data_IF_187983340108
#
_entry.id   IF_187983340108
#
_cell.length_a   1.000
_cell.length_b   1.000
_cell.length_c   1.000
_cell.angle_alpha   90.00
_cell.angle_beta   90.00
_cell.angle_gamma   90.00
#
_symmetry.space_group_name_H-M   'P 1'
#
loop_
_entity.id
_entity.type
_entity.pdbx_description
1 polymer ?
#
# COMPACT_ATOMS: atom_id res chain seq x y z
N UNK A 1 -21.76 -6.92 0.00
CA UNK A 1 -21.24 -6.85 -0.08
C UNK A 1 -20.39 -7.21 -0.04
N UNK A 2 -19.18 -6.86 -0.46
CA UNK A 2 -18.58 -6.47 -0.64
C UNK A 2 -17.45 -6.72 0.09
N UNK A 3 -17.44 -6.41 0.18
CA UNK A 3 -16.84 -6.24 0.50
C UNK A 3 -15.92 -5.73 1.07
N UNK A 4 -14.86 -5.65 -0.11
CA UNK A 4 -13.90 -5.46 0.13
C UNK A 4 -13.84 -3.49 -0.28
N UNK A 5 -13.70 -3.12 0.77
CA UNK A 5 -13.18 -1.83 1.03
C UNK A 5 -12.61 -1.10 0.97
N UNK A 6 -11.74 -1.77 0.33
CA UNK A 6 -10.64 -1.35 0.23
C UNK A 6 -10.26 -0.71 -1.14
N UNK A 7 -9.20 0.17 -1.39
CA UNK A 7 -8.93 0.48 -2.57
C UNK A 7 -7.50 0.56 -3.33
N UNK A 8 -7.17 -0.40 -2.59
CA UNK A 8 -5.30 -0.87 -2.82
C UNK A 8 -5.57 -1.51 -4.10
N UNK A 9 -4.18 -1.04 -5.24
CA UNK A 9 -4.32 -1.55 -6.27
C UNK A 9 -4.06 -2.90 -6.37
N UNK A 10 -4.28 -3.67 -7.34
CA UNK A 10 -4.24 -5.52 -7.38
C UNK A 10 -2.32 -5.65 -7.41
N UNK A 11 -1.96 -6.14 -6.16
CA UNK A 11 -0.89 -6.60 -5.58
C UNK A 11 -0.88 -8.15 -5.52
N UNK A 12 0.63 -8.50 -5.51
CA UNK A 12 0.56 -10.35 -4.77
C UNK A 12 -0.07 -9.86 -3.77
N UNK A 13 -0.92 -11.47 -3.39
CA UNK A 13 -1.32 -11.73 -2.45
C UNK A 13 -0.60 -11.73 -0.99
N UNK A 14 0.67 -12.00 -1.05
CA UNK A 14 1.62 -11.93 0.31
C UNK A 14 1.53 -10.34 0.47
N UNK A 15 2.14 -9.30 -0.16
CA UNK A 15 2.10 -7.66 -0.26
C UNK A 15 0.52 -6.89 0.32
N UNK A 16 -0.89 -7.51 -0.20
CA UNK A 16 -1.58 -7.15 0.29
C UNK A 16 -1.82 -7.38 1.70
N UNK A 17 -1.74 -8.92 2.18
CA UNK A 17 -2.09 -9.12 3.34
C UNK A 17 -0.71 -8.84 4.25
N UNK A 18 -0.01 -8.33 4.02
CA UNK A 18 1.18 -7.63 5.12
C UNK A 18 0.55 -6.34 4.87
N UNK A 19 0.03 -5.38 3.78
CA UNK A 19 -0.58 -4.28 4.58
C UNK A 19 -2.17 -4.23 4.92
N UNK A 20 -2.68 -5.60 4.92
CA UNK A 20 -4.16 -5.74 6.07
C UNK A 20 -3.50 -5.65 6.74
N UNK A 21 -2.37 -6.80 7.33
CA UNK A 21 -2.05 -6.81 8.57
C UNK A 21 -1.73 -5.77 9.67
N UNK A 22 -0.80 -4.96 8.50
CA UNK A 22 -0.54 -3.62 9.30
C UNK A 22 -1.21 -2.50 9.92
N UNK A 23 -2.80 -2.70 9.13
CA UNK A 23 -3.67 -1.79 9.13
C UNK A 23 -3.48 -1.01 8.52
N UNK A 24 -3.39 -1.12 7.15
CA UNK A 24 -3.33 -0.43 5.43
C UNK A 24 -3.99 -1.00 5.00
N UNK A 25 -5.46 -0.50 4.99
CA UNK A 25 -6.56 -1.45 4.03
C UNK A 25 -6.48 -0.25 2.93
N UNK A 26 -6.20 0.91 2.92
CA UNK A 26 -6.56 1.85 1.84
C UNK A 26 -5.37 2.62 1.02
N UNK A 27 -5.42 3.35 0.10
CA UNK A 27 -4.18 4.29 -0.09
C UNK A 27 -3.93 5.30 0.49
N UNK A 28 -5.44 5.78 0.95
CA UNK A 28 -4.76 6.99 1.52
C UNK A 28 -4.43 6.66 3.05
N UNK A 29 -4.08 5.59 3.61
CA UNK A 29 -3.38 4.94 5.03
C UNK A 29 -1.92 5.23 4.79
N UNK A 30 -1.93 5.22 3.19
CA UNK A 30 -0.30 4.88 3.08
C UNK A 30 0.77 5.97 2.98
N UNK A 31 -0.31 7.19 2.93
CA UNK A 31 0.15 8.64 3.02
C UNK A 31 0.52 9.04 4.41
N UNK A 32 0.48 8.10 5.27
CA UNK A 32 0.80 8.77 6.64
C UNK A 32 1.93 7.84 7.36
N UNK A 33 2.50 7.31 5.93
CA UNK A 33 4.01 6.74 6.72
C UNK A 33 4.63 6.49 5.50
N UNK A 34 6.40 5.92 5.47
CA UNK A 34 6.87 6.29 4.38
C UNK A 34 7.29 5.09 3.59
N UNK A 35 7.77 4.84 2.61
CA UNK A 35 8.52 4.12 1.44
C UNK A 35 8.94 2.38 2.49
N UNK A 36 10.02 3.43 3.58
CA UNK A 36 10.69 2.51 4.28
C UNK A 36 9.76 1.57 5.22
N UNK A 37 8.90 2.52 5.69
CA UNK A 37 8.03 1.62 6.59
C UNK A 37 6.98 0.65 6.22
N UNK A 38 6.79 0.99 4.92
CA UNK A 38 5.83 0.01 4.04
C UNK A 38 6.75 -1.49 3.73
N UNK A 39 8.05 -1.09 2.95
CA UNK A 39 9.29 -2.51 2.77
C UNK A 39 9.41 -2.95 3.65
N UNK A 40 9.60 -2.59 4.80
CA UNK A 40 9.63 -3.30 6.47
C UNK A 40 9.01 -4.88 6.62
N UNK A 41 7.25 -4.61 5.89
CA UNK A 41 6.00 -5.72 6.23
C UNK A 41 6.76 -6.73 5.21
N UNK A 42 6.76 -8.03 6.02
CA UNK A 42 6.99 -9.19 5.55
C UNK A 42 6.12 -9.51 4.18
N UNK A 43 6.73 -9.81 3.21
CA UNK A 43 5.70 -10.04 1.85
C UNK A 43 5.50 -8.65 1.00
N UNK A 44 6.53 -7.74 1.49
CA UNK A 44 6.38 -6.71 0.56
C UNK A 44 8.20 -6.77 -0.60
N UNK A 45 7.58 -6.40 -1.61
CA UNK A 45 8.80 -6.10 -2.72
C UNK A 45 8.79 -5.17 -3.29
N UNK A 46 9.62 -5.36 -4.29
CA UNK A 46 10.10 -3.87 -4.82
C UNK A 46 8.64 -3.67 -6.05
N UNK A 47 8.31 -4.50 -7.02
CA UNK A 47 7.46 -4.57 -7.43
C UNK A 47 5.86 -3.98 -6.99
N UNK A 48 5.54 -4.36 -5.58
CA UNK A 48 4.22 -4.10 -5.00
C UNK A 48 4.27 -2.58 -4.75
N UNK A 49 6.20 -2.13 -4.32
CA UNK A 49 6.00 -0.42 -3.83
C UNK A 49 5.67 -0.02 -4.74
N UNK A 50 6.39 -0.61 -6.45
CA UNK A 50 6.38 0.48 -7.61
C UNK A 50 4.44 0.53 -7.90
N UNK A 51 3.96 -0.24 -7.79
CA UNK A 51 2.47 -0.21 -7.98
C UNK A 51 1.33 0.66 -6.93
N UNK A 52 2.02 0.56 -5.88
CA UNK A 52 1.51 1.30 -4.78
C UNK A 52 1.63 2.60 -5.03
N UNK A 53 3.08 2.99 -5.73
CA UNK A 53 3.42 4.51 -5.91
C UNK A 53 2.53 5.35 -6.95
N UNK A 54 2.71 3.84 -7.99
CA UNK A 54 1.64 4.24 -9.00
C UNK A 54 0.49 4.99 -8.77
N UNK A 55 -0.27 3.62 -7.98
CA UNK A 55 -1.35 3.98 -7.70
C UNK A 55 -1.73 5.62 -6.87
N UNK A 56 -1.04 5.91 -5.65
CA UNK A 56 -0.92 7.12 -5.17
C UNK A 56 -0.83 8.10 -5.97
N UNK A 57 -0.06 8.39 -6.74
CA UNK A 57 0.84 9.26 -7.94
C UNK A 57 -0.62 9.38 -8.65
N UNK A 58 -1.81 8.83 -9.63
CA UNK A 58 -2.80 8.61 -10.14
C UNK A 58 -3.87 9.44 -9.38
N UNK A 59 -3.83 9.31 -7.69
CA UNK A 59 -4.59 10.45 -7.37
C UNK A 59 -4.26 11.51 -6.53
N UNK A 60 -3.09 11.75 -7.03
CA UNK A 60 -2.38 13.48 -6.37
C UNK A 60 -1.58 12.90 -4.92
N UNK A 61 -1.44 11.54 -4.64
CA UNK A 61 -1.00 10.97 -3.02
C UNK A 61 0.52 10.71 -3.24
N UNK A 62 1.17 10.51 -2.44
CA UNK A 62 2.46 9.96 -2.25
C UNK A 62 2.75 9.45 -0.78
N UNK A 63 3.21 8.72 -0.32
CA UNK A 63 3.93 8.18 0.79
C UNK A 63 4.43 9.65 1.68
N UNK A 64 4.35 9.57 3.15
CA UNK A 64 4.82 10.44 3.54
C UNK A 64 6.07 10.47 3.57
N UNK A 65 7.32 11.80 3.39
CA UNK A 65 8.66 11.73 3.32
C UNK A 65 9.39 11.65 4.75
N UNK A 66 10.16 10.82 4.43
CA UNK A 66 10.84 10.65 5.33
C UNK A 66 12.39 10.90 6.26
#
# INVERSE_FOLDING_TARGET
MGTDETNLPKIAAPARRALQGAGYTRLEDLTKVTESDVMRLHGMGPNAMQVLRNALSERGLSFRDG
#
